data_IF_493067012899
#
_entry.id   IF_493067012899
#
_cell.length_a   1.000
_cell.length_b   1.000
_cell.length_c   1.000
_cell.angle_alpha   90.00
_cell.angle_beta   90.00
_cell.angle_gamma   90.00
#
_symmetry.space_group_name_H-M   'P 1'
#
loop_
_entity.id
_entity.type
_entity.pdbx_description
1 polymer ?
#
# COMPACT_ATOMS: atom_id res chain seq x y z
N UNK A 1 -44.51 52.11 39.27
CA UNK A 1 -44.62 51.65 38.22
C UNK A 1 -44.37 50.31 37.88
N UNK A 2 -44.64 49.44 38.51
CA UNK A 2 -45.43 48.27 37.81
C UNK A 2 -44.77 47.20 36.73
N UNK A 3 -43.88 46.36 37.25
CA UNK A 3 -44.04 45.41 37.35
C UNK A 3 -45.33 44.17 37.17
N UNK A 4 -44.83 42.89 36.15
CA UNK A 4 -45.64 42.28 35.71
C UNK A 4 -45.40 41.22 35.08
N UNK A 5 -44.46 40.30 36.06
CA UNK A 5 -44.64 38.83 35.68
C UNK A 5 -45.62 37.95 35.70
N UNK A 6 -46.05 37.24 35.07
CA UNK A 6 -47.14 36.30 35.70
C UNK A 6 -46.78 34.97 34.67
N UNK A 7 -45.75 33.76 35.44
CA UNK A 7 -46.60 32.96 36.18
C UNK A 7 -47.86 31.99 35.66
N UNK A 8 -48.36 30.96 35.79
CA UNK A 8 -47.46 29.64 35.89
C UNK A 8 -48.59 28.67 36.14
N UNK A 9 -48.34 27.14 36.20
CA UNK A 9 -48.71 25.83 36.29
C UNK A 9 -48.07 24.67 36.06
N UNK A 10 -47.14 24.13 37.05
CA UNK A 10 -47.29 23.25 37.72
C UNK A 10 -48.22 21.91 37.28
N UNK A 11 -48.00 20.67 38.01
CA UNK A 11 -47.51 20.14 39.28
C UNK A 11 -46.55 19.15 39.28
N UNK A 12 -45.85 18.58 40.09
CA UNK A 12 -45.10 17.93 40.82
C UNK A 12 -45.55 16.77 41.43
N UNK A 13 -44.92 15.55 42.28
CA UNK A 13 -44.51 14.67 41.85
C UNK A 13 -44.79 13.49 42.95
N UNK A 14 -44.23 12.19 42.54
CA UNK A 14 -44.09 11.02 43.73
C UNK A 14 -43.13 10.08 43.21
N UNK A 15 -41.91 9.77 44.35
CA UNK A 15 -42.13 8.48 45.08
C UNK A 15 -41.63 7.43 44.31
N UNK A 16 -40.18 7.02 44.77
CA UNK A 16 -39.47 6.48 46.18
C UNK A 16 -39.22 5.12 46.48
N UNK A 17 -38.08 4.54 46.08
CA UNK A 17 -37.88 3.16 47.09
C UNK A 17 -37.29 2.77 46.13
N UNK A 18 -36.73 1.23 46.37
CA UNK A 18 -35.17 1.41 47.18
C UNK A 18 -34.63 -0.05 46.70
N UNK A 19 -33.33 -0.12 47.10
CA UNK A 19 -32.56 -1.33 47.67
C UNK A 19 -32.64 -2.29 46.38
N UNK A 20 -31.36 -2.99 45.99
CA UNK A 20 -30.56 -4.13 46.97
C UNK A 20 -30.34 -5.12 46.28
N UNK A 21 -29.28 -6.00 45.20
CA UNK A 21 -28.35 -6.43 46.03
C UNK A 21 -28.25 -8.11 45.64
N UNK A 22 -27.46 -8.29 45.32
CA UNK A 22 -26.45 -10.14 44.98
C UNK A 22 -26.98 -10.35 43.60
N UNK A 23 -25.70 -10.15 43.31
CA UNK A 23 -24.65 -11.74 42.47
C UNK A 23 -25.26 -13.11 43.46
N UNK A 24 -25.12 -14.13 42.19
CA UNK A 24 -24.15 -14.90 41.11
C UNK A 24 -24.79 -15.61 40.06
N UNK A 25 -24.02 -16.10 39.24
CA UNK A 25 -24.08 -17.34 38.51
C UNK A 25 -24.44 -18.36 38.85
N UNK A 26 -24.62 -19.73 38.50
CA UNK A 26 -24.29 -20.55 37.86
C UNK A 26 -24.90 -21.22 36.36
N UNK A 27 -23.73 -22.23 36.00
CA UNK A 27 -24.19 -23.35 34.81
C UNK A 27 -25.23 -24.24 34.76
N UNK A 28 -25.02 -25.42 33.81
CA UNK A 28 -26.06 -26.30 33.31
C UNK A 28 -26.64 -25.97 31.91
N UNK A 29 -26.09 -26.41 30.41
CA UNK A 29 -26.03 -27.73 30.17
C UNK A 29 -27.22 -28.52 29.89
N UNK A 30 -27.70 -28.67 28.58
CA UNK A 30 -28.61 -29.85 28.23
C UNK A 30 -28.21 -29.97 26.42
N UNK A 31 -27.98 -31.23 26.13
CA UNK A 31 -27.29 -31.64 25.08
C UNK A 31 -28.98 -31.31 23.84
N UNK A 32 -28.87 -31.64 22.41
CA UNK A 32 -29.44 -32.39 21.41
C UNK A 32 -29.25 -31.44 20.19
N UNK A 33 -29.05 -32.03 19.32
CA UNK A 33 -27.90 -33.58 18.30
C UNK A 33 -27.65 -33.23 16.99
N UNK A 34 -26.72 -33.57 16.90
CA UNK A 34 -26.32 -33.79 15.28
C UNK A 34 -27.18 -35.07 14.52
N UNK A 35 -27.87 -34.65 12.93
CA UNK A 35 -27.72 -35.14 11.99
C UNK A 35 -27.13 -34.79 10.76
N UNK A 36 -26.03 -35.49 10.69
CA UNK A 36 -25.09 -35.81 9.49
C UNK A 36 -25.82 -35.36 7.95
N UNK A 37 -25.50 -34.47 7.60
CA UNK A 37 -25.49 -35.25 5.90
C UNK A 37 -24.01 -34.96 5.21
N UNK A 38 -23.14 -35.33 4.30
CA UNK A 38 -21.60 -35.19 4.02
C UNK A 38 -21.25 -34.80 2.99
N UNK A 39 -20.93 -33.60 2.74
CA UNK A 39 -19.66 -33.64 1.50
C UNK A 39 -19.50 -32.03 1.84
N UNK A 40 -18.29 -31.76 1.48
CA UNK A 40 -17.77 -30.17 1.41
C UNK A 40 -16.82 -29.84 2.22
N UNK A 41 -16.75 -30.41 3.47
CA UNK A 41 -15.30 -30.16 4.32
C UNK A 41 -14.48 -31.02 4.61
N UNK A 42 -13.70 -31.49 3.64
CA UNK A 42 -12.02 -31.92 3.67
C UNK A 42 -11.98 -32.29 2.20
N UNK A 43 -11.32 -31.27 1.52
CA UNK A 43 -9.93 -31.24 0.53
C UNK A 43 -9.36 -29.82 0.78
N UNK A 44 -8.27 -30.10 1.28
CA UNK A 44 -7.25 -28.88 1.12
C UNK A 44 -7.50 -28.00 -0.20
N UNK A 45 -8.49 -26.92 -0.05
CA UNK A 45 -7.70 -25.69 -0.81
C UNK A 45 -6.52 -25.31 0.06
N UNK A 46 -5.48 -25.95 0.07
CA UNK A 46 -4.06 -25.40 -0.07
C UNK A 46 -3.98 -24.68 -1.70
N UNK A 47 -4.81 -23.75 -1.97
CA UNK A 47 -4.34 -22.71 -2.58
C UNK A 47 -3.09 -21.88 -2.86
N UNK A 48 -1.89 -22.88 -2.58
CA UNK A 48 -0.51 -22.60 -2.97
C UNK A 48 -0.85 -21.63 -4.57
N UNK A 49 -0.77 -20.09 -4.02
CA UNK A 49 -0.68 -19.17 -5.21
C UNK A 49 -0.15 -20.01 -6.02
N UNK A 50 -0.24 -20.83 -7.18
CA UNK A 50 0.37 -21.37 -8.48
C UNK A 50 1.48 -20.11 -8.85
N UNK A 51 2.32 -20.54 -8.55
CA UNK A 51 3.13 -19.35 -9.02
C UNK A 51 3.48 -19.61 -10.80
N UNK A 52 2.87 -18.38 -11.38
CA UNK A 52 2.78 -19.10 -12.94
C UNK A 52 4.07 -19.81 -13.39
N UNK A 53 4.27 -20.66 -13.63
CA UNK A 53 5.13 -21.19 -14.21
C UNK A 53 5.93 -20.21 -15.36
N UNK A 54 7.61 -19.90 -14.87
CA UNK A 54 7.86 -18.85 -15.87
C UNK A 54 7.88 -18.93 -17.36
N UNK A 55 6.85 -18.74 -18.14
CA UNK A 55 7.09 -18.49 -19.59
C UNK A 55 8.30 -19.19 -20.14
N UNK A 56 8.62 -20.09 -20.26
CA UNK A 56 10.10 -21.11 -20.83
C UNK A 56 10.67 -20.09 -22.31
N UNK A 57 10.25 -19.14 -22.88
CA UNK A 57 10.76 -17.94 -23.97
C UNK A 57 11.05 -16.74 -23.34
N UNK A 58 11.29 -16.45 -22.17
CA UNK A 58 11.74 -15.15 -21.61
C UNK A 58 13.49 -14.52 -22.30
N UNK A 59 13.55 -13.64 -22.91
CA UNK A 59 15.02 -13.15 -23.03
C UNK A 59 15.83 -12.75 -21.40
N UNK A 60 16.72 -12.97 -22.00
CA UNK A 60 17.62 -13.12 -20.61
C UNK A 60 17.99 -11.44 -20.48
N UNK A 61 17.49 -11.08 -19.45
CA UNK A 61 17.67 -9.64 -19.25
C UNK A 61 19.07 -9.36 -18.38
N UNK A 62 19.91 -8.23 -18.61
CA UNK A 62 20.73 -7.79 -17.91
C UNK A 62 20.42 -7.01 -17.12
N UNK A 63 21.07 -6.80 -15.61
CA UNK A 63 21.27 -5.43 -14.89
C UNK A 63 21.11 -4.15 -15.71
N UNK A 64 20.29 -3.40 -15.59
CA UNK A 64 20.54 -1.72 -15.95
C UNK A 64 21.78 -1.36 -15.49
N UNK A 65 22.46 -1.49 -17.27
CA UNK A 65 23.90 -0.42 -16.71
C UNK A 65 24.86 -1.59 -16.40
N UNK A 66 24.94 -2.78 -15.84
CA UNK A 66 25.82 -3.99 -15.81
C UNK A 66 25.69 -3.20 -14.55
N UNK A 67 25.04 -2.78 -13.48
CA UNK A 67 24.67 -3.25 -11.92
C UNK A 67 24.89 -4.51 -11.59
N UNK A 68 26.45 -3.67 -10.52
CA UNK A 68 26.82 -5.57 -9.82
C UNK A 68 25.83 -5.52 -8.08
N UNK A 69 25.14 -6.46 -8.35
CA UNK A 69 24.26 -6.72 -6.87
C UNK A 69 25.12 -7.34 -6.37
N UNK A 70 25.31 -7.22 -4.94
CA UNK A 70 25.69 -7.91 -3.68
C UNK A 70 24.95 -8.13 -2.92
N UNK A 71 25.31 -9.18 -2.73
CA UNK A 71 24.56 -10.22 -2.03
C UNK A 71 25.58 -10.62 -0.51
N UNK A 72 24.96 -10.15 0.38
CA UNK A 72 25.85 -10.17 1.73
C UNK A 72 25.74 -11.54 2.37
N UNK A 73 24.69 -11.96 2.30
CA UNK A 73 24.36 -13.78 2.38
C UNK A 73 23.34 -14.42 1.26
N UNK A 74 23.48 -15.20 0.57
CA UNK A 74 23.21 -16.04 -0.29
C UNK A 74 21.59 -16.45 0.09
N UNK A 75 21.54 -17.07 1.08
CA UNK A 75 20.21 -17.63 1.79
C UNK A 75 19.61 -16.72 1.76
N UNK A 76 19.64 -15.27 1.93
CA UNK A 76 18.30 -14.44 2.38
C UNK A 76 18.07 -13.68 0.49
N UNK A 77 18.47 -14.22 -0.17
CA UNK A 77 17.75 -14.15 -1.53
C UNK A 77 16.10 -14.31 -1.49
N UNK A 78 15.69 -12.80 -2.02
CA UNK A 78 14.04 -12.52 -2.28
C UNK A 78 13.71 -12.93 -3.70
N UNK A 79 12.52 -13.36 -3.92
CA UNK A 79 12.34 -13.79 -5.27
C UNK A 79 11.10 -12.62 -5.75
N UNK A 80 11.39 -11.69 -6.41
CA UNK A 80 10.10 -10.96 -6.97
C UNK A 80 9.85 -11.23 -8.77
N UNK A 81 8.46 -11.09 -9.15
CA UNK A 81 8.47 -10.76 -10.22
C UNK A 81 8.42 -9.45 -10.85
N UNK A 82 9.08 -9.18 -11.88
CA UNK A 82 8.88 -7.88 -12.32
C UNK A 82 8.57 -8.02 -13.99
N UNK A 83 7.23 -7.34 -14.29
CA UNK A 83 6.78 -7.68 -15.62
C UNK A 83 6.54 -9.49 -16.08
N UNK A 84 6.31 -10.30 -15.06
CA UNK A 84 6.29 -11.64 -15.25
C UNK A 84 7.98 -12.28 -15.40
N UNK A 85 8.61 -11.31 -15.60
CA UNK A 85 10.09 -12.46 -15.42
C UNK A 85 10.61 -12.22 -13.62
N UNK A 86 11.15 -13.71 -12.87
CA UNK A 86 11.05 -13.95 -11.67
C UNK A 86 12.78 -13.44 -11.47
N UNK A 87 13.27 -12.88 -10.77
CA UNK A 87 14.54 -12.10 -10.22
C UNK A 87 14.51 -12.30 -8.82
N UNK A 88 16.04 -12.70 -8.49
CA UNK A 88 16.42 -12.79 -6.91
C UNK A 88 17.02 -11.83 -7.04
N UNK A 89 16.82 -11.02 -5.34
CA UNK A 89 17.29 -9.76 -5.05
C UNK A 89 17.98 -10.09 -3.28
N UNK A 90 18.65 -9.82 -2.86
CA UNK A 90 18.83 -9.32 -1.60
C UNK A 90 17.56 -8.85 -1.09
N UNK A 91 17.92 -9.49 0.28
CA UNK A 91 16.91 -8.59 1.36
C UNK A 91 16.80 -7.74 1.97
N UNK A 92 16.04 -6.52 1.85
CA UNK A 92 15.70 -4.70 1.94
C UNK A 92 16.33 -4.00 1.21
N UNK A 93 16.41 -4.78 -0.90
CA UNK A 93 16.49 -4.10 -1.38
C UNK A 93 15.02 -3.82 -1.91
N UNK A 94 15.05 -2.37 -2.73
CA UNK A 94 13.57 -1.57 -2.63
C UNK A 94 13.32 -2.08 -4.47
N UNK A 95 12.12 -2.01 -4.57
CA UNK A 95 10.86 -2.46 -5.49
C UNK A 95 12.10 -2.01 -7.15
N UNK A 96 12.69 -0.27 -6.92
CA UNK A 96 13.17 0.25 -7.89
C UNK A 96 14.59 -0.58 -8.11
N UNK A 97 15.10 -1.17 -7.34
CA UNK A 97 16.54 -1.80 -7.39
C UNK A 97 16.11 -2.95 -7.92
N UNK A 98 15.38 -3.75 -7.32
CA UNK A 98 14.38 -5.13 -7.84
C UNK A 98 14.62 -4.90 -9.94
N UNK A 99 13.67 -3.81 -10.30
CA UNK A 99 13.40 -3.30 -11.71
C UNK A 99 15.19 -3.38 -12.22
N UNK A 100 16.05 -2.35 -11.20
CA UNK A 100 17.05 -2.40 -12.21
C UNK A 100 18.34 -3.41 -12.21
N UNK A 101 17.38 -4.32 -11.68
CA UNK A 101 18.41 -6.15 -11.82
C UNK A 101 17.67 -6.86 -12.59
N UNK A 102 16.50 -6.37 -12.71
CA UNK A 102 15.34 -7.01 -13.64
C UNK A 102 15.62 -6.61 -14.91
N UNK A 103 16.42 -5.49 -15.38
CA UNK A 103 17.01 -4.88 -16.66
C UNK A 103 16.07 -3.74 -17.08
N UNK A 104 15.24 -3.73 -15.95
CA UNK A 104 14.15 -2.12 -16.43
C UNK A 104 14.76 -1.24 -15.84
N UNK A 105 14.63 -0.35 -16.72
CA UNK A 105 14.79 1.26 -15.96
C UNK A 105 13.39 1.94 -15.56
N UNK A 106 13.27 2.75 -14.65
CA UNK A 106 12.25 3.44 -14.09
C UNK A 106 12.42 4.53 -14.11
N UNK A 107 12.25 5.82 -14.29
CA UNK A 107 12.10 7.10 -14.79
C UNK A 107 12.24 7.64 -12.88
N UNK A 108 13.05 8.51 -13.11
CA UNK A 108 13.27 9.16 -11.23
C UNK A 108 14.30 10.20 -11.71
N UNK A 109 13.72 10.86 -10.66
CA UNK A 109 14.23 12.53 -10.53
C UNK A 109 14.98 12.53 -8.94
N UNK A 110 14.50 12.25 -7.97
CA UNK A 110 14.97 12.84 -6.63
C UNK A 110 15.85 11.38 -5.87
N UNK A 111 15.96 10.13 -6.51
CA UNK A 111 16.12 9.00 -6.39
C UNK A 111 17.77 8.92 -6.72
N UNK A 112 18.84 8.86 -5.86
CA UNK A 112 19.78 8.50 -5.57
C UNK A 112 20.53 7.37 -5.32
N UNK A 113 21.53 6.56 -5.68
CA UNK A 113 21.56 5.11 -4.44
C UNK A 113 22.69 5.63 -3.44
N UNK A 114 23.74 7.01 -3.95
CA UNK A 114 23.77 7.20 -2.27
C UNK A 114 23.40 8.19 -1.44
N UNK A 115 22.20 8.06 -1.60
CA UNK A 115 21.64 9.35 -0.78
C UNK A 115 20.25 8.55 -0.16
N UNK A 116 19.85 9.38 1.12
CA UNK A 116 18.73 8.80 1.20
C UNK A 116 17.57 9.06 0.54
N UNK A 117 16.19 8.24 0.56
CA UNK A 117 15.22 8.08 -0.36
C UNK A 117 14.00 9.32 0.32
N UNK A 118 14.06 10.02 -0.56
CA UNK A 118 13.59 11.14 -0.58
C UNK A 118 11.65 11.00 -0.91
N UNK A 119 11.57 10.22 -2.00
CA UNK A 119 10.10 10.18 -2.32
C UNK A 119 9.21 11.12 -2.89
N UNK A 120 9.48 12.40 -3.44
CA UNK A 120 8.96 13.81 -3.25
C UNK A 120 8.78 13.77 -5.01
N UNK A 121 9.02 13.02 -5.58
CA UNK A 121 9.07 13.55 -6.87
C UNK A 121 7.57 12.69 -7.75
N UNK A 122 7.60 11.45 -7.27
CA UNK A 122 6.32 10.19 -7.58
C UNK A 122 6.75 9.82 -8.97
N UNK A 123 7.84 10.13 -9.63
CA UNK A 123 7.82 9.87 -11.29
C UNK A 123 8.27 8.21 -11.28
N UNK A 124 8.38 7.57 -10.30
CA UNK A 124 8.95 6.45 -9.98
C UNK A 124 7.69 5.27 -9.70
N UNK A 125 6.58 5.74 -10.19
CA UNK A 125 5.24 5.49 -9.70
C UNK A 125 5.27 3.85 -10.83
N UNK A 126 4.65 2.55 -10.07
CA UNK A 126 4.67 1.36 -10.52
C UNK A 126 3.54 0.94 -10.02
N UNK A 127 2.52 -0.11 -10.71
CA UNK A 127 1.60 -0.95 -10.41
C UNK A 127 1.86 -2.21 -9.69
N UNK A 128 1.74 -2.88 -8.59
CA UNK A 128 1.90 -3.63 -7.88
C UNK A 128 0.73 -4.29 -7.85
N UNK A 129 0.29 -5.75 -7.78
CA UNK A 129 -0.86 -6.50 -7.81
C UNK A 129 -1.98 -6.41 -6.44
N UNK A 130 -0.79 -6.26 -5.29
CA UNK A 130 -1.30 -6.12 -3.95
C UNK A 130 -1.94 -5.04 -3.61
N UNK A 131 -1.84 -4.21 -4.50
CA UNK A 131 -2.12 -2.43 -3.97
C UNK A 131 -3.29 -1.65 -5.11
N UNK A 132 -4.12 -1.15 -4.71
CA UNK A 132 -5.33 -0.79 -5.50
C UNK A 132 -4.74 0.98 -5.86
N UNK A 133 -3.55 1.36 -5.54
CA UNK A 133 -3.00 2.60 -5.83
C UNK A 133 -1.20 2.58 -6.49
N UNK A 134 -1.03 3.06 -7.78
CA UNK A 134 0.30 2.91 -8.05
C UNK A 134 1.35 3.29 -6.77
N UNK A 135 2.51 2.58 -6.60
CA UNK A 135 3.18 2.52 -5.55
C UNK A 135 4.49 3.33 -5.81
N UNK A 136 4.96 4.05 -4.88
CA UNK A 136 6.40 4.58 -5.34
C UNK A 136 7.39 3.43 -5.11
N UNK A 137 8.22 3.35 -6.19
CA UNK A 137 8.91 1.85 -6.14
C UNK A 137 10.27 2.53 -5.68
N UNK A 138 10.33 4.12 -5.36
CA UNK A 138 11.85 4.09 -4.83
C UNK A 138 12.10 4.14 -2.79
N UNK A 139 10.81 4.10 -2.79
CA UNK A 139 10.57 3.87 -1.18
C UNK A 139 10.14 2.36 -0.88
N UNK A 140 9.24 2.18 -1.45
CA UNK A 140 8.71 0.77 -1.51
C UNK A 140 9.89 -0.23 -0.85
N UNK A 141 9.77 -1.32 -0.17
CA UNK A 141 10.46 -2.22 0.18
C UNK A 141 10.03 -4.01 -0.93
N UNK A 142 10.82 -4.41 -1.26
CA UNK A 142 10.55 -5.46 -2.02
C UNK A 142 9.85 -6.37 -1.41
N UNK A 143 8.94 -6.75 -1.61
CA UNK A 143 8.65 -8.56 -0.87
C UNK A 143 8.59 -9.35 -1.20
N UNK A 144 8.54 -10.89 -0.65
CA UNK A 144 8.89 -12.22 -1.38
C UNK A 144 7.35 -12.89 -2.60
N UNK A 145 7.54 -12.23 -3.82
CA UNK A 145 6.56 -13.21 -4.19
C UNK A 145 6.01 -11.73 -4.79
N UNK A 146 6.40 -10.94 -4.66
CA UNK A 146 5.58 -9.31 -5.41
C UNK A 146 5.95 -9.58 -6.80
N UNK A 147 4.13 -8.83 -7.44
CA UNK A 147 4.41 -9.17 -8.85
C UNK A 147 4.23 -7.42 -9.34
N UNK A 148 5.19 -7.42 -9.66
CA UNK A 148 5.54 -5.47 -10.45
C UNK A 148 5.16 -5.32 -11.77
N UNK A 149 4.45 -4.62 -12.06
CA UNK A 149 4.04 -4.43 -13.58
C UNK A 149 4.27 -2.80 -13.75
N UNK A 150 5.41 -2.67 -14.49
CA UNK A 150 5.95 -1.37 -14.81
C UNK A 150 5.55 -1.12 -16.60
N UNK A 151 4.81 -1.70 -17.05
CA UNK A 151 4.09 -0.76 -18.78
C UNK A 151 3.12 -0.87 -18.45
N UNK A 152 1.71 -0.83 -17.31
CA UNK A 152 0.56 -1.15 -17.11
C UNK A 152 -0.26 0.64 -17.87
N UNK A 153 -1.51 0.79 -18.42
CA UNK A 153 -1.69 1.74 -18.85
C UNK A 153 -1.69 2.73 -17.07
N UNK A 154 -2.42 2.30 -16.47
CA UNK A 154 -2.28 2.92 -14.71
C UNK A 154 -0.75 3.50 -14.42
N UNK A 155 0.04 2.67 -14.62
CA UNK A 155 1.42 3.44 -14.38
C UNK A 155 1.69 4.24 -15.18
N UNK A 156 1.44 4.04 -16.80
CA UNK A 156 1.75 5.30 -17.66
C UNK A 156 0.81 6.29 -17.52
N UNK A 157 -0.11 6.49 -16.97
CA UNK A 157 -1.28 7.73 -16.61
C UNK A 157 -0.80 8.23 -15.52
N UNK A 158 -0.13 7.44 -14.51
CA UNK A 158 0.38 7.95 -13.44
C UNK A 158 1.39 8.88 -13.55
N UNK A 159 2.62 8.39 -14.33
CA UNK A 159 3.72 9.19 -14.58
C UNK A 159 3.76 10.26 -15.52
N UNK A 160 2.40 10.49 -16.57
CA UNK A 160 2.48 11.33 -17.76
C UNK A 160 1.58 12.09 -16.42
N UNK A 161 0.70 12.20 -15.60
CA UNK A 161 -0.14 12.98 -14.83
C UNK A 161 0.89 13.64 -13.61
N UNK A 162 2.10 12.81 -13.31
CA UNK A 162 3.36 13.12 -12.46
C UNK A 162 3.80 14.45 -13.59
N UNK A 163 4.20 14.14 -14.90
CA UNK A 163 4.87 15.06 -15.71
C UNK A 163 3.94 16.23 -15.62
N UNK A 164 2.69 16.07 -16.00
CA UNK A 164 2.08 17.68 -16.55
C UNK A 164 1.90 18.14 -14.71
N UNK A 165 1.90 17.61 -14.08
CA UNK A 165 1.88 18.57 -12.90
C UNK A 165 3.20 19.07 -11.87
N UNK A 166 4.19 18.18 -12.56
CA UNK A 166 5.63 18.93 -11.83
C UNK A 166 5.92 20.18 -12.91
N UNK A 167 5.54 19.85 -14.83
CA UNK A 167 6.06 21.15 -15.77
C UNK A 167 5.28 22.46 -15.20
N UNK A 168 3.48 22.01 -14.94
CA UNK A 168 2.54 23.15 -14.11
C UNK A 168 3.34 23.80 -13.22
N UNK A 169 3.87 22.97 -12.06
CA UNK A 169 4.19 23.23 -11.07
C UNK A 169 5.78 24.22 -11.25
N UNK A 170 6.14 23.80 -11.77
CA UNK A 170 7.52 24.23 -11.98
C UNK A 170 7.09 25.72 -12.96
N UNK A 171 5.84 26.08 -13.51
CA UNK A 171 5.52 27.17 -13.85
C UNK A 171 5.17 28.04 -13.07
N UNK A 172 4.11 27.44 -12.23
CA UNK A 172 3.45 28.47 -11.25
C UNK A 172 4.68 28.62 -10.56
N UNK A 173 5.50 27.85 -9.74
CA UNK A 173 6.45 28.58 -8.80
C UNK A 173 7.46 29.47 -9.22
N UNK A 174 7.97 29.39 -10.94
CA UNK A 174 8.86 30.30 -11.29
C UNK A 174 8.42 31.77 -11.74
N UNK A 175 7.29 31.62 -11.67
CA UNK A 175 6.40 33.03 -12.07
C UNK A 175 6.60 34.35 -11.22
N UNK A 176 6.64 33.83 -9.93
CA UNK A 176 7.13 35.04 -9.02
C UNK A 176 8.19 35.62 -8.62
N UNK A 177 9.41 34.60 -9.60
CA UNK A 177 10.72 34.88 -9.57
C UNK A 177 10.94 35.61 -10.80
N UNK A 178 10.31 35.27 -11.47
CA UNK A 178 10.63 36.10 -12.96
C UNK A 178 9.62 37.50 -12.70
N UNK A 179 8.61 37.48 -11.84
CA UNK A 179 8.26 38.96 -12.00
C UNK A 179 9.04 39.76 -10.28
N UNK A 180 9.35 39.21 -9.73
CA UNK A 180 10.28 39.92 -8.86
C UNK A 180 11.83 40.27 -9.37
N UNK A 181 12.21 39.75 -10.49
CA UNK A 181 13.71 40.35 -11.34
C UNK A 181 13.06 41.25 -12.10
N UNK A 182 11.91 41.31 -13.02
CA UNK A 182 11.75 42.24 -13.96
C UNK A 182 10.87 43.89 -12.97
N UNK A 183 10.95 44.04 -11.97
CA UNK A 183 10.77 45.20 -10.82
C UNK A 183 11.92 45.80 -10.57
N UNK A 184 13.62 45.54 -10.79
CA UNK A 184 15.10 45.87 -10.66
C UNK A 184 15.50 46.54 -11.83
#
# INVERSE_FOLDING_TARGET
MGLGSLASRAMRPTASRLLSSQNPRPFFSFHRAVSTTPELQNADQSASAAQPEPAADLPPRTPVAGARVHFPNPEDAIEVFVDGYPVKIPKGFTVLQACEVAGVDIPRFCYHSRLSIAGNCRMCLVEVEKSPKPVASCAMPAMPGMKIKTDTPIAKKAREGVMEVESVICRISLWPLDLIAAVH
#
